data_IF_223023638030
#
_entry.id   IF_223023638030
#
_cell.length_a   1.000
_cell.length_b   1.000
_cell.length_c   1.000
_cell.angle_alpha   90.00
_cell.angle_beta   90.00
_cell.angle_gamma   90.00
#
_symmetry.space_group_name_H-M   'P 1'
#
loop_
_entity.id
_entity.type
_entity.pdbx_description
1 polymer ?
#
# COMPACT_ATOMS: atom_id res chain seq x y z
N UNK A 1 1.02 8.03 -0.18
CA UNK A 1 0.61 7.27 0.93
C UNK A 1 1.52 6.81 1.67
N UNK A 2 1.51 7.66 3.30
CA UNK A 2 2.72 7.14 4.21
C UNK A 2 1.71 6.64 5.83
N UNK A 3 1.40 5.36 5.78
CA UNK A 3 1.38 4.70 6.93
C UNK A 3 1.85 4.64 7.92
N UNK A 4 1.15 5.26 8.79
CA UNK A 4 1.40 5.51 10.31
C UNK A 4 1.80 4.56 11.41
N UNK A 5 2.34 4.69 12.34
CA UNK A 5 2.47 3.60 13.19
C UNK A 5 1.52 3.54 13.71
N UNK A 6 0.17 4.54 14.27
CA UNK A 6 -1.04 4.02 14.76
C UNK A 6 -2.10 3.79 13.71
N UNK A 7 -2.47 3.61 12.32
CA UNK A 7 -2.54 2.97 11.32
C UNK A 7 -2.34 1.23 11.15
N UNK A 8 -1.18 1.31 11.57
CA UNK A 8 -0.04 -0.50 11.86
C UNK A 8 -1.12 -0.86 12.39
N UNK A 9 -0.77 -0.77 13.92
CA UNK A 9 -1.62 -1.37 15.29
C UNK A 9 -2.74 -1.27 15.15
N UNK A 10 -3.60 -0.57 14.77
CA UNK A 10 -5.12 -0.81 14.68
C UNK A 10 -5.07 -1.77 13.65
N UNK A 11 -4.71 -1.73 12.66
CA UNK A 11 -4.82 -3.25 11.14
C UNK A 11 -4.24 -4.84 12.25
N UNK A 12 -3.10 -4.43 12.67
CA UNK A 12 -2.75 -5.62 13.52
C UNK A 12 -3.34 -6.05 14.64
N UNK A 13 -3.79 -5.08 15.46
CA UNK A 13 -5.06 -5.48 16.40
C UNK A 13 -6.24 -5.95 15.83
N UNK A 14 -6.45 -5.41 14.88
CA UNK A 14 -8.19 -6.08 13.82
C UNK A 14 -7.62 -7.90 14.12
N UNK A 15 -6.44 -7.58 13.33
CA UNK A 15 -6.52 -9.17 12.47
C UNK A 15 -6.14 -10.16 13.34
N UNK A 16 -5.67 -9.54 15.06
CA UNK A 16 -5.51 -10.91 16.05
C UNK A 16 -6.84 -10.83 16.46
N UNK A 17 -7.68 -9.95 16.49
CA UNK A 17 -9.25 -9.58 16.98
C UNK A 17 -9.91 -11.00 16.09
N UNK A 18 -9.46 -11.32 14.80
CA UNK A 18 -9.77 -11.69 13.65
C UNK A 18 -11.05 -10.47 13.17
N UNK A 19 -11.10 -9.68 13.15
CA UNK A 19 -11.35 -8.61 12.47
C UNK A 19 -11.20 -8.27 11.58
N UNK A 20 -12.07 -7.16 10.42
CA UNK A 20 -11.90 -6.59 9.31
C UNK A 20 -11.24 -5.91 9.14
N UNK A 21 -9.60 -5.84 8.74
CA UNK A 21 -8.70 -4.21 9.07
C UNK A 21 -8.52 -3.42 7.84
N UNK A 22 -9.62 -3.94 6.92
CA UNK A 22 -9.60 -3.51 4.97
C UNK A 22 -10.63 -2.04 5.40
N UNK A 23 -11.17 -1.88 6.21
CA UNK A 23 -12.12 -0.10 6.82
C UNK A 23 -10.99 0.51 7.43
N UNK A 24 -9.60 -0.04 8.13
CA UNK A 24 -8.81 0.92 8.33
C UNK A 24 -8.27 1.77 7.22
N UNK A 25 -7.78 0.81 6.08
CA UNK A 25 -6.93 1.14 4.76
C UNK A 25 -8.21 2.02 4.20
N UNK A 26 -9.25 1.71 3.97
CA UNK A 26 -10.40 2.37 2.95
C UNK A 26 -10.28 3.64 3.45
N UNK A 27 -10.61 3.86 5.25
CA UNK A 27 -10.42 5.52 5.71
C UNK A 27 -9.27 6.19 5.51
N UNK A 28 -7.84 5.50 5.34
CA UNK A 28 -6.81 5.96 5.11
C UNK A 28 -6.79 6.62 3.72
N UNK A 29 -7.32 6.04 2.61
CA UNK A 29 -7.76 6.51 1.37
C UNK A 29 -8.15 7.41 0.92
N UNK A 30 -9.38 7.43 1.89
CA UNK A 30 -10.60 8.03 1.72
C UNK A 30 -9.78 9.63 2.06
N UNK A 31 -9.29 9.63 3.54
CA UNK A 31 -9.06 10.97 4.07
C UNK A 31 -7.62 11.74 3.15
N UNK A 32 -6.78 10.21 2.61
CA UNK A 32 -5.70 11.44 1.76
C UNK A 32 -6.24 11.66 -0.09
N UNK A 33 -6.96 10.93 -0.27
CA UNK A 33 -7.93 11.37 -1.63
C UNK A 33 -8.60 12.65 -1.36
N UNK A 34 -9.53 12.98 0.04
CA UNK A 34 -10.08 14.22 -0.10
C UNK A 34 -9.45 15.37 0.08
N UNK A 35 -8.19 15.17 1.03
CA UNK A 35 -6.90 16.09 1.36
C UNK A 35 -6.33 16.70 -0.29
N UNK A 36 -6.16 15.53 -0.71
CA UNK A 36 -5.62 16.01 -2.37
C UNK A 36 -6.47 16.58 -2.98
N UNK A 37 -7.61 16.41 -3.27
CA UNK A 37 -8.66 16.92 -4.06
C UNK A 37 -8.98 18.35 -3.58
N UNK A 38 -8.81 19.04 -2.49
CA UNK A 38 -8.78 19.84 -1.64
C UNK A 38 -7.52 20.90 -2.20
N UNK A 39 -6.89 20.34 -2.14
CA UNK A 39 -5.57 21.02 -2.82
C UNK A 39 -5.49 21.68 -4.12
N UNK A 40 -5.82 20.01 -5.01
CA UNK A 40 -6.01 20.24 -6.73
C UNK A 40 -6.56 21.43 -6.72
N UNK A 41 -8.39 21.13 -6.09
CA UNK A 41 -9.10 22.46 -6.53
C UNK A 41 -8.44 23.76 -5.98
N UNK A 42 -7.59 24.15 -5.46
CA UNK A 42 -7.28 25.28 -5.08
C UNK A 42 -6.30 25.82 -5.87
N UNK A 43 -5.48 25.00 -6.16
CA UNK A 43 -4.72 24.80 -7.82
C UNK A 43 -5.54 25.16 -8.74
N UNK A 44 -6.56 24.60 -9.41
CA UNK A 44 -7.13 24.59 -10.30
C UNK A 44 -8.13 26.10 -10.35
N UNK A 45 -7.99 26.44 -9.18
CA UNK A 45 -8.62 28.09 -9.06
C UNK A 45 -7.26 29.14 -9.64
N UNK A 46 -6.32 29.01 -8.84
CA UNK A 46 -5.38 29.86 -9.11
C UNK A 46 -4.74 29.99 -10.55
N UNK A 47 -4.40 28.80 -10.84
CA UNK A 47 -4.56 28.66 -12.21
C UNK A 47 -5.28 29.11 -13.51
N UNK A 48 -7.14 29.29 -12.98
CA UNK A 48 -7.67 29.78 -13.91
C UNK A 48 -7.75 31.12 -13.84
N UNK A 49 -7.61 31.78 -12.29
CA UNK A 49 -7.19 33.04 -12.45
C UNK A 49 -5.87 33.48 -13.00
N UNK A 50 -5.22 33.02 -13.02
CA UNK A 50 -3.56 33.33 -13.29
C UNK A 50 -3.73 33.63 -15.16
N UNK A 51 -4.98 32.75 -15.89
CA UNK A 51 -4.87 32.65 -17.06
C UNK A 51 -5.78 33.13 -17.78
N UNK A 52 -6.02 34.43 -17.74
CA UNK A 52 -7.44 34.83 -18.29
C UNK A 52 -7.83 35.23 -19.36
N UNK A 53 -6.68 34.44 -20.65
CA UNK A 53 -6.75 34.36 -21.99
C UNK A 53 -7.09 33.36 -22.57
N UNK A 54 -8.49 33.84 -23.57
CA UNK A 54 -9.61 32.84 -24.32
C UNK A 54 -9.08 31.78 -24.94
N UNK A 55 -7.64 31.58 -25.32
CA UNK A 55 -6.99 30.50 -26.41
C UNK A 55 -6.16 29.44 -26.36
N UNK A 56 -5.63 29.70 -24.80
CA UNK A 56 -4.68 29.13 -24.09
C UNK A 56 -4.92 27.56 -23.22
N UNK A 57 -4.70 26.54 -23.52
CA UNK A 57 -5.10 25.41 -22.51
C UNK A 57 -4.16 25.83 -21.57
N UNK A 58 -4.66 26.82 -20.45
CA UNK A 58 -4.12 26.81 -19.56
C UNK A 58 -3.65 25.53 -18.32
N UNK A 59 -4.32 24.60 -18.79
CA UNK A 59 -4.57 23.20 -18.20
C UNK A 59 -3.24 22.63 -17.83
N UNK A 60 -3.00 22.34 -19.16
CA UNK A 60 -2.00 22.18 -20.02
C UNK A 60 -0.29 22.87 -20.04
N UNK A 61 -0.71 24.20 -19.71
CA UNK A 61 0.41 24.83 -19.00
C UNK A 61 0.68 25.22 -17.46
N UNK A 62 -0.19 24.62 -17.16
CA UNK A 62 0.21 24.92 -15.70
C UNK A 62 0.02 23.07 -14.95
N UNK A 63 -0.60 22.65 -15.46
CA UNK A 63 -0.34 21.39 -14.79
C UNK A 63 0.50 20.02 -15.10
N UNK A 64 1.07 20.39 -16.84
CA UNK A 64 1.77 19.65 -17.67
C UNK A 64 3.14 20.48 -17.87
N UNK A 65 3.52 21.37 -16.60
CA UNK A 65 4.96 22.40 -16.83
C UNK A 65 5.99 21.29 -16.70
N UNK A 66 7.03 21.50 -17.70
CA UNK A 66 8.13 20.55 -17.03
C UNK A 66 9.18 20.63 -16.05
N UNK A 67 8.66 21.91 -15.04
CA UNK A 67 9.32 22.38 -14.13
C UNK A 67 8.49 21.10 -12.82
N UNK A 68 7.28 20.88 -12.72
CA UNK A 68 6.76 19.50 -11.70
C UNK A 68 7.90 18.39 -11.54
N UNK A 69 7.15 17.90 -10.72
CA UNK A 69 7.67 16.65 -10.68
C UNK A 69 6.73 15.38 -11.04
N UNK A 70 7.59 14.56 -12.07
CA UNK A 70 6.80 13.64 -12.42
C UNK A 70 5.76 12.42 -11.84
N UNK A 71 5.61 12.57 -11.11
CA UNK A 71 4.50 11.63 -10.38
C UNK A 71 3.23 12.96 -10.47
N UNK A 72 3.30 14.10 -10.57
CA UNK A 72 2.43 15.10 -10.60
C UNK A 72 1.84 15.05 -12.02
N UNK A 73 3.14 15.08 -13.03
CA UNK A 73 2.94 14.95 -14.20
C UNK A 73 1.99 13.81 -15.00
N UNK A 74 1.88 12.77 -14.50
CA UNK A 74 1.70 11.64 -14.41
C UNK A 74 0.24 11.93 -14.14
N UNK A 75 -0.09 12.26 -13.19
CA UNK A 75 -1.53 12.26 -12.61
C UNK A 75 -2.93 13.25 -13.26
N UNK A 76 -1.77 14.74 -13.77
CA UNK A 76 -2.13 15.49 -14.24
C UNK A 76 -2.65 15.12 -15.92
N UNK A 77 -2.02 14.52 -16.63
CA UNK A 77 -2.08 13.90 -17.72
C UNK A 77 -3.04 12.88 -17.62
N UNK A 78 -3.85 12.60 -17.16
CA UNK A 78 -4.66 11.44 -16.94
C UNK A 78 -4.08 10.06 -16.72
N UNK A 79 -3.12 9.61 -16.43
CA UNK A 79 -2.23 8.40 -16.48
C UNK A 79 -1.66 7.79 -14.92
N UNK A 80 -1.52 6.89 -15.02
CA UNK A 80 -1.00 5.88 -13.84
C UNK A 80 0.82 5.67 -14.16
N UNK A 81 1.35 6.20 -12.89
CA UNK A 81 3.14 5.73 -13.19
C UNK A 81 3.30 4.39 -13.51
N UNK A 82 2.69 3.34 -12.86
CA UNK A 82 2.19 1.65 -13.53
C UNK A 82 1.89 1.53 -14.83
N UNK A 83 0.92 2.10 -15.06
CA UNK A 83 0.74 2.77 -16.64
C UNK A 83 1.70 2.85 -17.46
N UNK A 84 2.55 4.02 -17.43
CA UNK A 84 3.53 4.24 -17.98
C UNK A 84 4.87 2.69 -18.07
N UNK A 85 5.52 2.82 -16.79
CA UNK A 85 6.39 1.30 -16.73
C UNK A 85 5.77 0.43 -17.45
N UNK A 86 4.64 -0.25 -17.55
CA UNK A 86 3.87 -1.49 -18.21
C UNK A 86 4.16 -0.95 -19.57
N UNK A 87 3.91 0.12 -20.19
CA UNK A 87 4.10 0.01 -21.51
C UNK A 87 5.60 0.59 -21.99
N UNK A 88 6.10 1.36 -21.20
CA UNK A 88 7.59 1.71 -21.54
C UNK A 88 9.05 0.83 -21.40
N UNK A 89 8.31 0.27 -19.78
CA UNK A 89 9.37 -0.75 -19.06
C UNK A 89 10.41 -0.11 -18.43
N UNK A 90 9.98 1.56 -18.16
CA UNK A 90 10.60 2.77 -17.61
C UNK A 90 9.65 4.10 -17.02
N UNK A 91 10.31 4.93 -15.96
CA UNK A 91 9.58 5.80 -15.18
C UNK A 91 10.54 7.42 -15.69
N UNK A 92 11.58 7.06 -16.01
CA UNK A 92 12.67 7.99 -16.13
C UNK A 92 12.02 9.22 -16.52
N UNK A 93 12.64 10.24 -16.36
CA UNK A 93 12.23 11.82 -16.33
C UNK A 93 11.74 12.33 -17.61
N UNK A 94 12.45 11.81 -18.47
CA UNK A 94 12.94 11.84 -19.95
C UNK A 94 11.54 11.44 -20.79
N UNK A 95 11.06 10.44 -20.41
CA UNK A 95 10.00 9.36 -20.59
C UNK A 95 8.78 9.99 -20.17
N UNK A 96 9.02 10.52 -19.07
CA UNK A 96 7.53 11.15 -18.53
C UNK A 96 7.12 12.21 -19.46
N UNK A 97 8.14 12.86 -19.71
CA UNK A 97 8.01 14.38 -20.24
C UNK A 97 7.40 14.10 -21.52
N UNK A 98 7.73 13.38 -22.19
CA UNK A 98 7.10 13.14 -23.39
C UNK A 98 5.51 12.39 -23.62
N UNK A 99 5.64 11.13 -22.59
CA UNK A 99 4.25 10.35 -22.91
C UNK A 99 2.93 11.15 -22.02
N UNK A 100 3.24 12.14 -21.21
CA UNK A 100 2.64 13.24 -20.33
C UNK A 100 1.81 13.50 -21.34
N UNK A 101 2.49 14.59 -22.10
CA UNK A 101 2.18 15.34 -23.43
C UNK A 101 1.55 14.98 -24.10
N UNK A 102 1.47 13.75 -24.75
CA UNK A 102 1.09 13.02 -26.11
C UNK A 102 -0.34 12.77 -25.32
N UNK A 103 -0.12 11.90 -24.15
CA UNK A 103 -0.81 11.68 -23.93
C UNK A 103 -2.49 12.72 -23.14
N UNK A 104 -1.93 13.22 -22.89
CA UNK A 104 -3.28 14.45 -22.69
C UNK A 104 -3.83 15.18 -24.01
N UNK A 105 -2.93 15.25 -24.78
CA UNK A 105 -3.24 15.82 -26.21
C UNK A 105 -4.20 14.64 -26.64
N UNK A 106 -3.74 13.67 -26.11
CA UNK A 106 -5.39 12.46 -26.74
C UNK A 106 -6.68 12.58 -26.02
N UNK A 107 -6.29 12.48 -24.17
CA UNK A 107 -7.42 12.75 -23.85
C UNK A 107 -7.85 13.63 -23.93
N UNK A 108 -7.74 15.29 -24.21
CA UNK A 108 -8.16 16.69 -24.66
C UNK A 108 -8.96 16.41 -26.25
N UNK A 109 -8.87 15.77 -27.02
CA UNK A 109 -9.49 15.47 -28.09
C UNK A 109 -10.42 14.49 -27.87
N UNK A 110 -10.10 13.76 -27.10
CA UNK A 110 -11.49 12.81 -26.80
C UNK A 110 -12.24 13.18 -25.71
N UNK A 111 -12.09 14.05 -24.73
CA UNK A 111 -13.13 14.88 -24.08
C UNK A 111 -13.71 16.21 -25.39
N UNK A 112 -12.77 16.35 -26.12
CA UNK A 112 -13.31 17.61 -26.93
C UNK A 112 -14.73 16.84 -28.11
N UNK A 113 -14.31 15.77 -28.71
CA UNK A 113 -15.14 15.22 -29.21
C UNK A 113 -16.21 14.53 -29.03
N UNK A 114 -16.49 14.32 -27.67
CA UNK A 114 -17.40 14.05 -26.80
C UNK A 114 -18.45 14.57 -26.76
N UNK A 115 -17.52 16.38 -26.06
CA UNK A 115 -18.41 17.85 -25.99
C UNK A 115 -19.16 17.89 -27.34
N UNK A 116 -18.35 18.33 -28.62
CA UNK A 116 -19.03 18.33 -29.58
C UNK A 116 -19.69 17.74 -30.53
N UNK A 117 -20.34 16.11 -29.76
CA UNK A 117 -21.40 15.30 -30.21
C UNK A 117 -22.33 14.89 -29.36
N UNK A 118 -22.65 15.74 -28.09
CA UNK A 118 -23.62 15.39 -27.01
C UNK A 118 -24.06 16.74 -27.00
N UNK A 119 -24.71 17.66 -27.38
CA UNK A 119 -25.09 19.27 -26.93
C UNK A 119 -26.17 19.31 -25.94
N UNK A 120 -26.63 17.58 -25.71
CA UNK A 120 -28.16 18.29 -24.88
C UNK A 120 -27.61 18.10 -22.99
N UNK A 121 -26.51 17.56 -22.68
CA UNK A 121 -26.10 17.41 -21.36
C UNK A 121 -24.82 18.64 -21.10
N UNK A 122 -25.37 19.47 -20.35
CA UNK A 122 -24.66 20.32 -19.59
C UNK A 122 -23.46 20.40 -18.11
N UNK A 123 -22.41 19.98 -17.91
CA UNK A 123 -21.72 19.82 -17.29
C UNK A 123 -20.72 21.08 -16.68
N UNK A 124 -21.31 21.70 -15.96
CA UNK A 124 -20.71 23.09 -15.03
C UNK A 124 -19.99 22.19 -13.24
N UNK A 125 -18.55 22.72 -13.55
CA UNK A 125 -17.97 22.57 -11.76
C UNK A 125 -17.52 24.11 -11.54
N UNK A 126 -18.56 24.55 -10.63
CA UNK A 126 -18.24 26.23 -9.90
C UNK A 126 -17.59 25.54 -8.48
N UNK A 127 -16.60 26.19 -8.77
CA UNK A 127 -15.55 25.99 -7.28
C UNK A 127 -15.33 27.12 -6.59
N UNK A 128 -15.78 27.15 -5.23
CA UNK A 128 -15.55 28.40 -4.66
C UNK A 128 -14.35 28.53 -3.91
N UNK A 129 -13.42 29.30 -3.65
CA UNK A 129 -12.22 28.89 -2.88
C UNK A 129 -11.70 30.26 -2.21
N UNK A 130 -12.23 31.03 -0.72
CA UNK A 130 -11.76 32.16 -0.26
C UNK A 130 -12.49 33.21 -0.71
N UNK A 131 -13.58 32.99 -1.27
CA UNK A 131 -14.66 34.59 -1.52
C UNK A 131 -14.51 34.71 -2.90
N UNK A 132 -13.89 33.46 -3.85
CA UNK A 132 -13.75 33.70 -5.56
C UNK A 132 -14.28 32.89 -6.16
N UNK A 133 -14.93 32.85 -6.80
CA UNK A 133 -15.38 31.73 -7.80
C UNK A 133 -15.16 31.77 -9.06
N UNK A 134 -14.80 30.35 -9.41
CA UNK A 134 -14.11 29.87 -10.70
C UNK A 134 -15.38 28.69 -11.56
N UNK A 135 -16.11 29.58 -12.61
CA UNK A 135 -16.62 28.44 -13.10
C UNK A 135 -15.93 27.27 -14.39
N UNK A 136 -15.55 25.99 -14.92
CA UNK A 136 -15.25 25.56 -15.50
C UNK A 136 -15.96 25.21 -17.08
N UNK A 137 -15.36 25.43 -17.58
CA UNK A 137 -16.08 24.23 -19.09
C UNK A 137 -16.04 22.76 -18.85
N UNK A 138 -17.04 22.18 -19.58
CA UNK A 138 -17.67 20.92 -19.98
C UNK A 138 -15.83 20.53 -20.05
N UNK A 139 -15.42 20.54 -20.82
CA UNK A 139 -14.46 20.20 -21.45
C UNK A 139 -13.42 19.96 -19.74
N UNK A 140 -12.95 21.24 -19.65
CA UNK A 140 -12.42 21.92 -18.26
C UNK A 140 -13.11 20.47 -16.80
N UNK A 141 -13.92 20.87 -16.86
CA UNK A 141 -14.73 19.77 -15.59
C UNK A 141 -14.26 18.53 -16.16
N UNK A 142 -14.02 18.05 -17.08
CA UNK A 142 -14.04 16.63 -17.70
C UNK A 142 -12.23 16.50 -17.32
N UNK A 143 -11.47 17.04 -17.27
CA UNK A 143 -9.81 17.08 -17.15
C UNK A 143 -9.67 16.98 -15.63
N UNK A 144 -10.46 17.71 -15.01
CA UNK A 144 -10.70 17.62 -13.22
C UNK A 144 -10.94 16.76 -12.51
N UNK A 145 -12.07 16.40 -13.24
CA UNK A 145 -12.74 14.91 -12.85
C UNK A 145 -11.58 13.52 -13.29
N UNK A 146 -11.21 13.45 -14.55
CA UNK A 146 -10.15 12.35 -15.19
C UNK A 146 -9.54 12.57 -13.87
N UNK A 147 -8.71 13.86 -13.43
CA UNK A 147 -7.08 13.65 -12.84
C UNK A 147 -7.43 13.32 -11.49
N UNK A 148 -8.12 13.58 -10.89
CA UNK A 148 -9.11 12.97 -9.50
C UNK A 148 -9.51 11.51 -9.43
N UNK A 149 -10.06 11.36 -10.91
CA UNK A 149 -10.47 9.52 -10.47
C UNK A 149 -9.10 8.99 -10.79
N UNK A 150 -8.16 8.85 -11.11
CA UNK A 150 -6.69 9.12 -11.50
C UNK A 150 -6.31 9.08 -10.00
N UNK A 151 -5.77 9.94 -9.84
CA UNK A 151 -5.23 10.07 -8.38
C UNK A 151 -6.13 8.97 -7.22
N UNK A 152 -7.38 9.06 -7.55
CA UNK A 152 -7.56 8.00 -6.62
C UNK A 152 -7.92 6.35 -6.60
N UNK A 153 -7.81 6.18 -7.84
CA UNK A 153 -7.42 4.88 -8.32
C UNK A 153 -5.81 4.45 -8.01
N UNK A 154 -5.02 5.10 -8.23
CA UNK A 154 -3.60 5.30 -7.77
C UNK A 154 -3.19 5.38 -6.20
N UNK A 155 -4.15 5.85 -5.80
CA UNK A 155 -3.77 5.89 -3.97
C UNK A 155 -4.31 4.48 -3.52
N UNK A 156 -5.87 3.86 -4.47
CA UNK A 156 -6.31 2.67 -3.98
C UNK A 156 -5.01 1.33 -3.94
N UNK A 157 -4.32 1.40 -5.49
CA UNK A 157 -3.35 0.39 -5.92
C UNK A 157 -2.58 0.56 -4.66
N UNK A 158 -1.78 1.98 -4.86
CA UNK A 158 -0.32 1.75 -3.78
C UNK A 158 -1.01 1.66 -2.64
N UNK A 159 -1.78 1.60 -1.88
CA UNK A 159 -2.65 1.50 -0.32
C UNK A 159 -2.44 0.26 0.42
N UNK A 160 -3.36 -0.65 -0.86
CA UNK A 160 -3.40 -1.76 -0.60
C UNK A 160 -1.43 -2.62 -0.02
N UNK A 161 -0.86 -2.69 -1.16
CA UNK A 161 0.62 -3.19 -1.67
C UNK A 161 1.61 -2.48 -0.35
N UNK A 162 0.99 -0.78 -0.59
CA UNK A 162 2.44 -0.60 1.07
C UNK A 162 1.30 -1.12 2.38
N UNK A 163 0.05 -1.22 2.72
CA UNK A 163 -0.13 -1.97 4.46
C UNK A 163 0.26 -3.40 4.11
N UNK A 164 0.31 -4.06 3.00
CA UNK A 164 0.90 -5.54 2.91
C UNK A 164 2.26 -5.47 3.53
N UNK A 165 3.11 -4.82 2.99
CA UNK A 165 4.44 -4.82 3.07
C UNK A 165 4.63 -4.11 4.65
N UNK A 166 4.12 -3.09 4.98
CA UNK A 166 4.18 -2.36 6.11
C UNK A 166 3.59 -3.84 7.46
N UNK A 167 2.79 -3.89 7.38
CA UNK A 167 1.84 -5.05 8.26
C UNK A 167 2.54 -6.44 8.72
N UNK A 168 2.77 -6.98 7.49
CA UNK A 168 3.30 -8.34 7.11
C UNK A 168 4.45 -8.41 8.21
N UNK A 169 5.30 -7.70 8.37
CA UNK A 169 6.64 -7.53 9.69
C UNK A 169 6.14 -7.63 10.80
N UNK A 170 5.29 -6.22 11.51
CA UNK A 170 5.30 -5.93 12.65
C UNK A 170 3.93 -7.19 12.96
N UNK A 171 2.98 -7.48 12.20
CA UNK A 171 2.31 -8.41 12.33
C UNK A 171 3.45 -10.21 13.41
N UNK A 172 4.23 -10.24 11.90
CA UNK A 172 4.79 -11.45 12.97
C UNK A 172 5.43 -11.01 13.89
N UNK A 173 6.55 -10.12 14.09
CA UNK A 173 6.84 -9.88 15.66
C UNK A 173 5.87 -9.77 16.36
N UNK A 174 4.89 -9.02 16.53
CA UNK A 174 3.75 -9.35 17.14
C UNK A 174 3.26 -10.28 18.10
N UNK A 175 3.23 -11.07 16.92
CA UNK A 175 2.79 -13.22 16.99
C UNK A 175 4.26 -13.40 17.95
N UNK A 176 5.40 -13.23 17.42
CA UNK A 176 6.44 -13.80 18.00
C UNK A 176 6.88 -13.42 19.77
N UNK A 177 6.15 -12.22 19.63
CA UNK A 177 6.27 -11.24 21.33
C UNK A 177 4.72 -11.86 22.36
N UNK A 178 3.96 -12.42 21.29
CA UNK A 178 2.92 -12.77 22.22
C UNK A 178 3.22 -14.27 22.88
N UNK A 179 4.18 -14.69 21.74
CA UNK A 179 4.12 -16.00 21.75
C UNK A 179 5.07 -16.49 22.84
N UNK A 180 5.93 -15.21 23.26
CA UNK A 180 7.49 -14.87 24.00
C UNK A 180 8.70 -15.23 23.05
N UNK A 181 9.06 -15.97 21.64
CA UNK A 181 9.53 -16.91 21.22
C UNK A 181 10.84 -16.00 21.24
N UNK A 182 12.19 -16.67 21.61
CA UNK A 182 13.34 -15.89 21.63
C UNK A 182 13.95 -15.49 20.91
N UNK A 183 14.59 -13.69 20.93
CA UNK A 183 14.94 -13.16 20.05
C UNK A 183 16.06 -14.01 18.99
N UNK A 184 16.98 -15.04 19.83
CA UNK A 184 17.49 -16.04 18.81
C UNK A 184 16.87 -17.02 18.11
N UNK A 185 15.81 -16.97 17.98
CA UNK A 185 14.41 -17.98 16.96
C UNK A 185 14.06 -17.64 16.03
N UNK A 186 13.95 -16.18 15.85
CA UNK A 186 13.31 -15.38 14.36
C UNK A 186 14.47 -14.44 13.95
N UNK A 187 14.28 -14.54 12.79
CA UNK A 187 14.53 -12.95 12.10
C UNK A 187 13.65 -12.60 10.67
N UNK A 188 14.46 -11.43 11.19
CA UNK A 188 12.88 -9.88 10.02
C UNK A 188 13.50 -10.09 8.74
N UNK A 189 14.85 -10.62 8.26
CA UNK A 189 15.34 -10.16 6.92
C UNK A 189 16.47 -11.56 6.73
N UNK A 190 16.19 -12.33 5.36
CA UNK A 190 16.73 -13.18 5.42
C UNK A 190 17.17 -13.77 3.77
N UNK A 191 18.27 -14.62 3.32
CA UNK A 191 18.31 -14.94 1.92
C UNK A 191 17.45 -16.48 2.10
N UNK A 192 16.72 -16.79 1.32
CA UNK A 192 16.75 -18.75 0.72
C UNK A 192 18.03 -19.15 0.41
N UNK A 193 18.05 -20.04 0.42
CA UNK A 193 19.08 -21.13 -0.16
C UNK A 193 19.14 -20.93 -1.80
N UNK A 194 17.94 -20.42 -2.18
CA UNK A 194 18.19 -19.62 -3.84
C UNK A 194 18.30 -18.33 -3.69
N UNK A 195 18.70 -17.78 -2.80
CA UNK A 195 18.92 -16.23 -2.94
C UNK A 195 18.11 -15.18 -2.99
N UNK A 196 16.75 -15.70 -2.66
CA UNK A 196 15.46 -14.94 -2.39
C UNK A 196 15.15 -14.66 -1.32
N UNK A 197 14.98 -13.15 -1.08
CA UNK A 197 14.22 -12.47 0.09
C UNK A 197 13.50 -13.36 0.78
N UNK A 198 13.17 -13.85 1.90
CA UNK A 198 12.15 -13.92 2.65
C UNK A 198 11.59 -13.18 3.87
N UNK A 199 10.92 -13.29 3.53
CA UNK A 199 10.51 -11.82 4.85
C UNK A 199 10.41 -11.98 6.32
N UNK A 200 10.33 -13.66 6.49
CA UNK A 200 10.58 -13.86 8.20
C UNK A 200 10.94 -15.38 8.52
N UNK A 201 11.88 -15.74 9.27
CA UNK A 201 12.50 -16.86 9.44
C UNK A 201 12.08 -17.15 10.84
N UNK A 202 11.33 -18.21 11.19
CA UNK A 202 11.75 -18.79 12.49
C UNK A 202 12.46 -20.38 12.92
N UNK A 203 13.27 -20.30 13.70
CA UNK A 203 14.04 -21.44 14.23
C UNK A 203 14.01 -21.96 15.44
N UNK A 204 14.11 -23.61 14.71
CA UNK A 204 13.97 -24.39 16.22
C UNK A 204 14.74 -24.66 16.59
N UNK A 205 14.73 -25.37 18.07
CA UNK A 205 15.92 -25.85 18.70
C UNK A 205 17.22 -26.41 18.46
N UNK A 206 16.67 -27.40 17.32
CA UNK A 206 18.09 -27.83 16.66
C UNK A 206 18.39 -26.87 15.56
N UNK A 207 18.08 -25.80 15.31
CA UNK A 207 18.53 -25.02 14.44
C UNK A 207 18.20 -25.06 13.26
N UNK A 208 16.91 -25.74 12.84
CA UNK A 208 16.26 -25.62 11.72
C UNK A 208 15.66 -24.33 11.31
N UNK A 209 15.79 -23.76 10.33
CA UNK A 209 15.03 -22.85 9.18
C UNK A 209 13.66 -22.83 9.24
N UNK A 210 12.89 -22.26 9.46
CA UNK A 210 11.05 -22.26 8.68
C UNK A 210 10.66 -21.02 8.05
N UNK A 211 10.99 -21.10 6.78
CA UNK A 211 10.63 -19.96 6.05
C UNK A 211 9.11 -19.55 6.13
N UNK A 212 8.44 -18.48 6.80
CA UNK A 212 7.15 -17.82 6.81
C UNK A 212 7.12 -16.50 5.63
N UNK A 213 5.60 -16.51 5.40
CA UNK A 213 4.96 -15.59 4.31
C UNK A 213 3.93 -15.28 4.87
N UNK A 214 3.24 -14.46 5.14
CA UNK A 214 2.57 -13.29 5.14
C UNK A 214 1.64 -12.90 3.95
N UNK A 215 0.20 -12.73 4.03
CA UNK A 215 -0.09 -12.61 2.71
C UNK A 215 -1.64 -12.14 3.56
N UNK A 216 -1.50 -10.71 3.42
CA UNK A 216 -2.94 -9.95 3.72
C UNK A 216 -3.95 -9.75 2.25
N UNK A 217 -4.79 -11.21 1.85
CA UNK A 217 -5.50 -11.13 0.92
C UNK A 217 -6.80 -10.80 1.14
N UNK A 218 -7.12 -10.98 -0.40
CA UNK A 218 -8.72 -9.99 -0.26
C UNK A 218 -9.64 -11.67 -0.76
N UNK A 219 -10.85 -11.38 -0.35
CA UNK A 219 -12.06 -12.68 -0.89
C UNK A 219 -11.90 -12.87 -2.04
N UNK A 220 -10.83 -13.93 -2.37
CA UNK A 220 -10.82 -15.05 -3.43
C UNK A 220 -9.67 -14.80 -4.26
N UNK A 221 -8.74 -14.35 -4.09
CA UNK A 221 -7.04 -14.21 -4.27
C UNK A 221 -6.43 -15.91 -4.28
N UNK A 222 -6.87 -16.59 -4.85
CA UNK A 222 -5.83 -18.34 -4.98
C UNK A 222 -4.57 -18.09 -5.04
N UNK A 223 -4.68 -17.24 -6.29
CA UNK A 223 -2.51 -16.98 -6.65
C UNK A 223 -1.75 -16.85 -6.10
N UNK A 224 -2.55 -15.86 -4.79
CA UNK A 224 -1.69 -15.82 -3.30
C UNK A 224 -1.34 -16.83 -3.20
N UNK A 225 -2.27 -17.80 -2.74
CA UNK A 225 -1.42 -19.65 -2.58
C UNK A 225 -0.60 -19.99 -2.89
N UNK A 226 -1.27 -19.84 -4.01
CA UNK A 226 0.07 -20.15 -5.54
C UNK A 226 1.41 -20.12 -5.46
N UNK A 227 1.45 -18.54 -5.46
CA UNK A 227 3.04 -18.03 -5.06
C UNK A 227 3.25 -18.51 -3.82
N UNK A 228 2.68 -18.91 -2.87
CA UNK A 228 3.52 -19.23 -1.26
C UNK A 228 3.62 -20.60 -1.56
N UNK A 229 2.61 -21.51 -2.37
CA UNK A 229 3.56 -22.82 -3.00
C UNK A 229 4.61 -22.76 -3.76
N UNK A 230 4.67 -22.20 -4.65
CA UNK A 230 5.57 -21.88 -5.39
C UNK A 230 7.14 -21.11 -4.81
N UNK A 231 7.14 -20.71 -3.79
CA UNK A 231 7.89 -20.34 -2.69
C UNK A 231 8.60 -20.77 -1.48
N UNK A 232 7.64 -22.63 -1.18
CA UNK A 232 8.21 -23.05 -0.80
C UNK A 232 8.40 -23.11 0.57
N UNK A 233 7.36 -21.76 1.03
CA UNK A 233 7.36 -21.36 2.92
C UNK A 233 7.14 -22.72 3.55
N UNK A 234 7.25 -22.74 4.31
CA UNK A 234 6.97 -23.75 5.62
C UNK A 234 5.65 -23.38 6.54
N UNK A 235 5.88 -21.95 6.21
CA UNK A 235 4.45 -21.47 7.36
C UNK A 235 4.09 -20.45 6.77
N UNK A 236 2.71 -20.54 6.85
CA UNK A 236 1.72 -19.05 5.60
C UNK A 236 0.83 -18.51 6.76
N UNK A 237 0.88 -17.25 7.05
CA UNK A 237 -0.17 -16.83 7.59
C UNK A 237 -0.99 -15.86 6.42
N UNK A 238 -2.29 -15.71 6.80
CA UNK A 238 -3.19 -14.64 6.25
C UNK A 238 -4.08 -14.06 6.94
N UNK A 239 -5.01 -13.47 6.74
CA UNK A 239 -6.23 -12.85 7.05
C UNK A 239 -7.05 -13.61 6.85
N UNK A 240 -7.18 -14.66 5.41
CA UNK A 240 -8.61 -14.97 5.20
C UNK A 240 -7.87 -16.23 4.34
N UNK A 241 -8.40 -17.42 4.50
CA UNK A 241 -7.88 -18.64 3.47
C UNK A 241 -9.50 -19.25 3.12
N UNK A 242 -9.34 -19.48 1.45
CA UNK A 242 -10.81 -20.35 1.23
C UNK A 242 -10.05 -22.11 1.93
N UNK A 243 -11.49 -22.97 1.75
CA UNK A 243 -11.71 -24.08 2.23
C UNK A 243 -10.50 -24.99 1.07
N UNK A 244 -10.68 -24.46 -0.14
CA UNK A 244 -9.65 -24.94 -1.41
C UNK A 244 -7.98 -24.73 -1.10
N UNK A 245 -7.75 -23.50 0.17
CA UNK A 245 -6.34 -23.03 -0.11
C UNK A 245 -5.61 -23.65 1.46
N UNK A 246 -6.82 -24.20 2.66
CA UNK A 246 -6.61 -25.06 3.30
C UNK A 246 -6.03 -26.05 3.15
N UNK A 247 -6.88 -26.76 2.26
CA UNK A 247 -6.93 -28.19 1.64
C UNK A 247 -5.54 -28.65 1.03
N UNK A 248 -5.11 -27.50 -0.01
CA UNK A 248 -3.92 -27.56 -0.50
C UNK A 248 -2.72 -27.35 0.20
N UNK A 249 -2.48 -26.61 0.72
CA UNK A 249 -1.80 -25.76 2.39
C UNK A 249 -1.29 -27.49 3.13
N UNK A 250 -2.47 -27.69 3.51
CA UNK A 250 -2.49 -29.14 4.50
C UNK A 250 -1.69 -30.72 3.49
N UNK A 251 -2.35 -30.76 2.11
CA UNK A 251 -1.79 -31.85 1.76
C UNK A 251 -0.55 -31.51 1.30
N UNK A 252 0.18 -30.35 0.97
CA UNK A 252 1.78 -29.81 0.54
C UNK A 252 2.64 -30.38 2.16
N UNK A 253 1.85 -30.24 3.08
CA UNK A 253 2.69 -29.98 4.34
C UNK A 253 3.03 -28.75 4.90
N UNK A 254 2.59 -27.63 4.16
CA UNK A 254 2.41 -26.20 5.11
C UNK A 254 1.71 -25.95 5.57
N UNK A 255 2.38 -25.42 6.74
CA UNK A 255 1.92 -25.45 8.41
C UNK A 255 1.00 -23.49 7.71
N UNK A 256 -0.65 -23.43 8.26
CA UNK A 256 -0.89 -22.19 7.66
C UNK A 256 -1.82 -21.89 8.96
N UNK A 257 -2.02 -20.48 9.20
CA UNK A 257 -2.86 -19.52 10.22
C UNK A 257 -3.63 -18.93 8.93
N UNK A 258 -5.26 -18.93 9.18
CA UNK A 258 -5.88 -17.82 9.05
C UNK A 258 -6.29 -17.01 10.40
N UNK A 259 -6.05 -15.93 10.37
CA UNK A 259 -6.01 -14.65 11.40
C UNK A 259 -7.52 -14.48 11.58
N UNK A 260 -8.61 -14.19 10.66
CA UNK A 260 -9.49 -13.89 10.82
C UNK A 260 -10.86 -15.31 11.41
N UNK A 261 -10.30 -16.41 11.69
CA UNK A 261 -11.20 -17.49 12.09
C UNK A 261 -11.02 -17.57 13.30
N UNK A 262 -11.41 -17.91 14.42
CA UNK A 262 -12.31 -17.27 15.63
C UNK A 262 -10.67 -18.11 16.61
N UNK A 263 -10.66 -16.97 17.06
CA UNK A 263 -8.85 -17.27 18.11
C UNK A 263 -7.66 -17.64 17.18
N UNK A 264 -7.97 -17.34 15.71
CA UNK A 264 -6.93 -17.89 14.53
C UNK A 264 -5.25 -17.82 15.14
N UNK A 265 -5.32 -16.76 15.72
CA UNK A 265 -3.69 -16.78 16.24
C UNK A 265 -3.12 -17.46 17.23
N UNK A 266 -4.14 -18.09 17.58
CA UNK A 266 -4.00 -19.67 18.85
C UNK A 266 -3.42 -20.45 17.31
N UNK A 267 -3.33 -20.58 16.13
CA UNK A 267 -3.18 -21.97 15.47
C UNK A 267 -1.92 -21.22 15.65
N UNK A 268 -0.96 -20.19 15.39
CA UNK A 268 0.47 -20.06 15.56
C UNK A 268 1.11 -21.16 16.11
N UNK A 269 0.55 -20.47 17.92
CA UNK A 269 1.24 -21.28 19.11
C UNK A 269 1.58 -23.55 18.00
N UNK A 270 0.55 -23.99 18.32
CA UNK A 270 0.01 -25.44 17.44
C UNK A 270 1.11 -25.66 16.00
N UNK A 271 1.46 -24.52 15.40
CA UNK A 271 2.95 -24.70 14.66
C UNK A 271 4.10 -24.74 15.28
N UNK A 272 4.28 -23.42 16.16
CA UNK A 272 5.31 -23.64 17.06
C UNK A 272 5.85 -25.03 17.84
N UNK A 273 4.74 -25.36 18.19
CA UNK A 273 5.31 -26.28 19.20
C UNK A 273 5.32 -28.05 18.07
N UNK A 274 4.57 -27.83 16.72
CA UNK A 274 5.07 -28.88 15.69
C UNK A 274 6.26 -28.81 15.32
N UNK A 275 6.98 -27.53 14.90
CA UNK A 275 8.08 -27.50 14.38
C UNK A 275 9.20 -27.13 15.55
N UNK A 276 8.95 -27.58 16.97
CA UNK A 276 9.80 -27.71 18.10
C UNK A 276 10.56 -26.17 18.02
N UNK A 277 9.69 -24.92 17.49
CA UNK A 277 10.31 -23.59 18.26
C UNK A 277 9.95 -23.17 19.40
N UNK A 278 10.66 -22.87 20.12
CA UNK A 278 10.95 -22.47 21.79
C UNK A 278 10.03 -21.95 21.64
N UNK A 279 9.10 -21.08 22.51
CA UNK A 279 8.38 -20.31 23.07
C UNK A 279 7.51 -20.65 24.09
N UNK A 280 6.74 -19.53 24.91
CA UNK A 280 5.95 -19.77 25.95
C UNK A 280 4.33 -19.89 25.13
N UNK A 281 3.79 -21.04 25.82
CA UNK A 281 2.38 -20.99 25.71
C UNK A 281 1.35 -19.36 25.92
N UNK A 282 0.73 -18.70 25.27
CA UNK A 282 -0.14 -17.43 25.30
C UNK A 282 -1.60 -18.22 25.51
N UNK A 283 -1.54 -18.48 27.25
CA UNK A 283 -2.78 -18.34 27.87
C UNK A 283 -3.97 -16.76 28.03
N UNK A 284 -2.98 -15.63 28.00
CA UNK A 284 -3.94 -14.84 28.22
C UNK A 284 -4.93 -14.14 27.18
N UNK A 285 -5.34 -12.82 27.59
CA UNK A 285 -6.53 -12.33 26.88
C UNK A 285 -5.64 -11.28 26.17
N UNK A 286 -6.13 -11.72 24.64
CA UNK A 286 -5.42 -10.85 23.77
C UNK A 286 -5.63 -9.44 23.96
N UNK A 287 -7.30 -9.13 24.13
CA UNK A 287 -7.78 -7.55 24.41
C UNK A 287 -6.56 -6.62 25.47
N UNK A 288 -6.63 -7.21 26.46
CA UNK A 288 -5.67 -6.75 27.77
C UNK A 288 -4.38 -6.33 27.44
N UNK A 289 -3.60 -7.37 26.58
CA UNK A 289 -2.12 -7.03 26.21
C UNK A 289 -1.51 -6.75 24.87
N UNK A 290 -2.25 -6.17 24.06
CA UNK A 290 -2.51 -6.27 22.79
C UNK A 290 -1.29 -4.71 22.89
N UNK A 291 -1.61 -4.29 23.28
CA UNK A 291 -1.19 -3.02 23.16
C UNK A 291 0.21 -2.88 23.44
N UNK A 292 0.70 -3.29 24.67
CA UNK A 292 1.90 -3.54 25.05
C UNK A 292 2.88 -4.80 23.74
N UNK A 293 2.27 -5.54 23.70
CA UNK A 293 2.86 -6.83 22.77
C UNK A 293 3.61 -5.64 21.44
N UNK A 294 2.19 -4.76 21.14
CA UNK A 294 2.95 -4.34 19.88
C UNK A 294 3.90 -3.17 20.32
N UNK A 295 3.74 -2.68 21.19
CA UNK A 295 4.76 -1.72 22.07
C UNK A 295 6.25 -2.72 21.28
N UNK A 296 6.60 -3.38 21.89
CA UNK A 296 7.64 -4.48 22.08
C UNK A 296 7.77 -4.99 20.37
N UNK A 297 6.79 -4.77 19.47
CA UNK A 297 7.10 -5.12 18.24
C UNK A 297 7.25 -4.17 17.28
N UNK A 298 6.80 -2.49 17.89
CA UNK A 298 7.49 -1.50 17.07
C UNK A 298 9.02 -0.96 17.48
N UNK A 299 9.15 -1.46 19.17
CA UNK A 299 10.76 -1.11 19.82
C UNK A 299 11.94 -2.19 18.81
N UNK A 300 11.29 -2.96 18.53
CA UNK A 300 12.32 -4.10 17.97
C UNK A 300 12.55 -3.58 16.42
N UNK A 301 11.33 -3.49 15.62
CA UNK A 301 11.26 -3.42 14.15
C UNK A 301 12.23 -1.84 14.05
N UNK A 302 11.93 -0.58 14.53
CA UNK A 302 12.88 0.39 14.75
C UNK A 302 14.32 0.10 15.27
N UNK A 303 14.59 -1.00 15.52
CA UNK A 303 16.48 -0.89 16.04
C UNK A 303 16.45 -1.62 15.08
N UNK A 304 15.78 -2.26 14.57
CA UNK A 304 16.38 -3.35 13.46
C UNK A 304 16.81 -2.89 11.82
N UNK A 305 15.47 -1.65 11.75
CA UNK A 305 15.70 -0.51 10.85
C UNK A 305 16.65 0.25 10.20
N UNK A 306 17.06 0.77 12.46
CA UNK A 306 17.68 1.60 12.37
C UNK A 306 19.30 1.18 12.41
N UNK A 307 19.82 -0.29 12.21
CA UNK A 307 20.95 -1.02 12.61
C UNK A 307 21.54 -0.97 10.81
N UNK A 308 20.97 -0.40 9.76
CA UNK A 308 20.95 -0.78 8.33
C UNK A 308 21.33 0.67 7.94
N UNK A 309 21.31 1.93 8.64
CA UNK A 309 21.82 2.87 7.63
C UNK A 309 23.27 3.41 8.10
N UNK A 310 23.81 3.62 7.15
CA UNK A 310 25.39 4.37 7.56
C UNK A 310 24.78 5.11 8.32
N UNK A 311 26.29 5.77 9.59
CA UNK A 311 26.32 6.88 10.51
C UNK A 311 26.53 7.90 9.47
N UNK A 312 25.88 8.92 9.20
CA UNK A 312 26.41 10.28 8.47
C UNK A 312 27.55 10.76 9.38
N UNK A 313 28.94 10.59 8.87
CA UNK A 313 29.94 11.09 9.33
C UNK A 313 29.58 12.94 9.06
N UNK A 314 29.48 12.84 10.39
CA UNK A 314 29.66 14.66 10.92
C UNK A 314 30.27 15.43 9.39
N UNK A 315 29.80 16.21 8.96
CA UNK A 315 31.42 17.33 8.16
C UNK A 315 31.88 17.96 8.73
N UNK A 316 33.28 17.22 8.01
CA UNK A 316 34.37 17.83 8.93
C UNK A 316 34.41 19.72 8.97
N UNK A 317 34.47 20.49 10.46
CA UNK A 317 34.40 21.54 10.63
C UNK A 317 35.49 22.22 9.75
N UNK A 318 35.26 23.03 8.73
CA UNK A 318 36.74 23.83 8.17
C UNK A 318 35.65 25.15 8.06
#
# INVERSE_FOLDING_TARGET
MTLTANVIRRIVGRLLRSEDYRTEVIALINAEFLEYAIEFFGRVVDAKLKNQSVTADWYKAEFLDARLRSDDLIIHSGLNKKTIYDIYHSTRREIVLEVTQEHYTQLYEAISSLVDQDNEIDVTLTIKFRGVSVDLTIGESLIVINTLAVKRAELRGGAWSTTGKRVEKILMLTLCKLYRIPRGNYNLTGLTKSKREVDFFLVSNDGKKSNCEVKLMGKGNPESADATIARASEIFVADKLSDLNKKQLSELGINWVELRARNGYKKFGEILRALDIPHIEYTGDIDGEIDRVLDEAFQEYDAVANQGKPRRKSPPHR
#
